data_IF_388289910130
#
_entry.id   IF_388289910130
#
_cell.length_a   1.000
_cell.length_b   1.000
_cell.length_c   1.000
_cell.angle_alpha   90.00
_cell.angle_beta   90.00
_cell.angle_gamma   90.00
#
_symmetry.space_group_name_H-M   'P 1'
#
loop_
_entity.id
_entity.type
_entity.pdbx_description
1 polymer ?
#
# COMPACT_ATOMS: atom_id res chain seq x y z
N UNK A 1 5.37 5.54 17.76
CA UNK A 1 4.42 5.96 18.56
C UNK A 1 4.50 6.15 19.83
N UNK A 2 5.21 6.30 20.68
CA UNK A 2 5.31 6.18 21.93
C UNK A 2 4.48 8.04 22.29
N UNK A 3 4.78 9.13 21.09
CA UNK A 3 4.94 10.31 21.90
C UNK A 3 3.09 10.09 21.68
N UNK A 4 2.30 9.72 21.14
CA UNK A 4 1.01 9.58 21.20
C UNK A 4 0.44 9.31 22.78
N UNK A 5 1.28 8.25 23.28
CA UNK A 5 0.96 8.17 24.88
C UNK A 5 2.07 8.39 25.94
N UNK A 6 2.59 9.70 25.83
CA UNK A 6 3.20 10.89 26.55
C UNK A 6 2.28 10.84 27.67
N UNK A 7 1.39 10.99 27.65
CA UNK A 7 0.07 12.07 28.63
C UNK A 7 -0.93 11.10 28.60
N UNK A 8 -1.94 10.57 29.59
CA UNK A 8 -2.90 10.26 29.58
C UNK A 8 -4.06 10.99 29.38
N UNK A 9 -3.91 12.54 29.80
CA UNK A 9 -4.68 13.31 29.15
C UNK A 9 -5.15 13.72 28.29
N UNK A 10 -6.84 13.69 27.67
CA UNK A 10 -6.63 13.64 26.15
C UNK A 10 -6.87 14.98 25.64
N UNK A 11 -7.01 15.69 26.88
CA UNK A 11 -6.87 17.45 26.21
C UNK A 11 -5.25 18.00 25.60
N UNK A 12 -4.21 17.47 26.71
CA UNK A 12 -2.94 17.41 26.74
C UNK A 12 -2.17 16.67 25.56
N UNK A 13 -2.90 15.62 25.06
CA UNK A 13 -2.52 14.56 23.53
C UNK A 13 -2.67 15.11 22.55
N UNK A 14 -4.09 16.34 23.33
CA UNK A 14 -4.72 16.64 21.44
C UNK A 14 -4.06 18.16 21.15
N UNK A 15 -3.17 18.58 22.40
CA UNK A 15 -2.55 20.00 21.70
C UNK A 15 -0.95 19.70 21.78
N UNK A 16 -0.53 18.40 22.14
CA UNK A 16 0.98 18.12 21.98
C UNK A 16 1.00 17.64 20.19
N UNK A 17 0.10 16.84 19.98
CA UNK A 17 0.22 15.91 18.41
C UNK A 17 -0.27 17.14 17.16
N UNK A 18 -1.35 18.16 17.81
CA UNK A 18 -1.92 19.64 16.95
C UNK A 18 -0.44 20.31 16.80
N UNK A 19 -0.16 20.78 17.90
CA UNK A 19 1.77 21.02 17.58
C UNK A 19 3.10 20.48 16.89
N UNK A 20 2.82 18.88 16.87
CA UNK A 20 3.27 18.43 16.30
C UNK A 20 3.22 18.51 14.80
N UNK A 21 1.97 17.97 14.20
CA UNK A 21 1.49 18.27 13.20
C UNK A 21 1.65 19.26 12.22
N UNK A 22 1.35 20.29 13.04
CA UNK A 22 1.23 22.07 12.53
C UNK A 22 3.06 22.38 12.33
N UNK A 23 3.65 22.10 13.52
CA UNK A 23 5.56 22.38 13.52
C UNK A 23 5.86 21.63 11.69
N UNK A 24 5.47 20.25 11.90
CA UNK A 24 5.92 19.00 11.15
C UNK A 24 5.55 19.46 9.27
N UNK A 25 4.39 19.75 9.21
CA UNK A 25 4.00 20.83 7.96
C UNK A 25 4.44 21.96 7.53
N UNK A 26 4.91 22.71 8.46
CA UNK A 26 5.91 23.55 8.14
C UNK A 26 7.00 23.32 7.38
N UNK A 27 7.53 22.51 7.83
CA UNK A 27 9.04 21.77 7.05
C UNK A 27 8.81 21.20 5.64
N UNK A 28 7.90 20.82 5.70
CA UNK A 28 6.98 20.09 4.12
C UNK A 28 6.40 19.28 4.40
N UNK A 29 6.43 18.00 3.07
CA UNK A 29 5.58 17.05 3.15
C UNK A 29 5.69 15.85 4.00
N UNK A 30 5.21 15.60 5.13
CA UNK A 30 5.27 14.73 5.89
C UNK A 30 4.35 13.15 5.85
N UNK A 31 5.11 12.24 6.32
CA UNK A 31 4.56 11.07 6.40
C UNK A 31 4.69 10.17 7.77
N UNK A 32 3.35 10.60 8.69
CA UNK A 32 3.67 9.74 10.09
C UNK A 32 2.87 8.49 10.22
N UNK A 33 3.76 7.59 10.93
CA UNK A 33 2.88 6.65 11.07
C UNK A 33 2.44 6.13 12.31
N UNK A 34 1.23 5.81 12.67
CA UNK A 34 0.71 5.11 14.30
C UNK A 34 0.42 4.08 13.76
N UNK A 35 0.62 3.13 15.01
CA UNK A 35 0.59 1.89 15.30
C UNK A 35 -1.33 1.26 16.16
N UNK A 36 -2.20 0.52 15.78
CA UNK A 36 -3.49 0.40 16.37
C UNK A 36 -3.27 -1.14 17.21
N UNK A 37 -4.03 -0.59 18.04
CA UNK A 37 -3.68 -1.78 18.72
C UNK A 37 -5.26 -2.72 18.81
N UNK A 38 -6.21 -2.15 17.82
CA UNK A 38 -7.21 -2.80 17.68
C UNK A 38 -7.37 -3.62 16.64
N UNK A 39 -8.19 -5.32 17.31
CA UNK A 39 -7.69 -6.56 16.40
C UNK A 39 -8.40 -6.51 14.82
N UNK A 40 -7.77 -7.30 14.44
CA UNK A 40 -8.49 -7.34 12.63
C UNK A 40 -9.94 -7.47 12.57
N UNK A 41 -10.56 -6.08 12.21
CA UNK A 41 -12.03 -6.63 11.80
C UNK A 41 -13.28 -5.69 12.56
N UNK A 42 -12.63 -5.42 14.01
CA UNK A 42 -13.29 -4.31 14.81
C UNK A 42 -13.49 -3.01 14.28
N UNK A 43 -13.91 -2.20 14.36
CA UNK A 43 -14.02 -0.98 14.42
C UNK A 43 -12.60 -0.18 14.99
N UNK A 44 -12.24 0.71 14.16
CA UNK A 44 -10.76 1.51 14.41
C UNK A 44 -10.90 1.80 15.95
N UNK A 45 -9.68 1.60 16.63
CA UNK A 45 -9.12 1.99 18.04
C UNK A 45 -9.31 3.21 18.56
N UNK A 46 -9.73 3.60 19.37
CA UNK A 46 -9.86 5.13 19.98
C UNK A 46 -8.67 5.20 20.43
N UNK A 47 -7.41 4.91 20.33
CA UNK A 47 -6.25 5.15 20.70
C UNK A 47 -5.67 6.03 19.41
N UNK A 48 -6.36 5.47 17.97
CA UNK A 48 -5.85 6.31 16.91
C UNK A 48 -7.09 7.39 16.33
N UNK A 49 -8.19 7.68 16.85
CA UNK A 49 -8.66 8.49 16.29
C UNK A 49 -8.63 9.89 16.68
N UNK A 50 -7.61 10.27 17.24
CA UNK A 50 -7.00 11.53 17.44
C UNK A 50 -5.95 12.25 16.59
N UNK A 51 -5.06 11.31 16.18
CA UNK A 51 -3.97 11.58 15.20
C UNK A 51 -4.82 11.43 13.34
N UNK A 52 -6.10 10.69 13.47
CA UNK A 52 -6.51 10.24 12.44
C UNK A 52 -7.70 11.81 11.93
N UNK A 53 -7.98 12.58 13.92
CA UNK A 53 -9.13 13.22 13.55
C UNK A 53 -7.88 14.70 12.73
N UNK A 54 -6.84 14.91 13.22
CA UNK A 54 -5.69 15.94 13.52
C UNK A 54 -5.24 16.19 12.51
N UNK A 55 -4.59 15.09 11.43
CA UNK A 55 -4.04 14.63 9.90
C UNK A 55 -5.43 15.69 9.06
N UNK A 56 -4.33 15.54 8.13
CA UNK A 56 -4.85 16.39 6.74
C UNK A 56 -5.57 15.18 5.43
N UNK A 57 -4.47 13.76 5.83
CA UNK A 57 -4.85 12.79 5.16
C UNK A 57 -4.63 11.58 6.28
N UNK A 58 -5.76 10.22 5.93
CA UNK A 58 -5.43 9.12 6.82
C UNK A 58 -5.56 8.01 5.99
N UNK A 59 -4.58 7.31 6.23
CA UNK A 59 -4.70 6.07 5.27
C UNK A 59 -4.60 4.86 6.11
N UNK A 60 -5.48 3.56 6.05
CA UNK A 60 -5.94 2.68 7.36
C UNK A 60 -4.98 1.18 6.08
N UNK A 61 -4.24 0.31 7.00
CA UNK A 61 -3.62 -0.38 6.43
C UNK A 61 -3.92 -1.72 7.60
N UNK A 62 -5.41 -2.58 6.99
CA UNK A 62 -5.48 -4.22 7.72
C UNK A 62 -5.26 -4.79 7.12
N UNK A 63 -4.41 -5.44 8.29
CA UNK A 63 -4.41 -7.30 8.16
C UNK A 63 -5.63 -8.15 8.31
N UNK A 64 -6.15 -9.01 7.58
CA UNK A 64 -6.95 -9.91 7.75
C UNK A 64 -6.68 -11.54 8.16
N UNK A 65 -6.56 -12.27 9.19
CA UNK A 65 -5.40 -12.97 9.08
C UNK A 65 -6.42 -14.63 8.84
N UNK A 66 -7.73 -14.32 7.39
CA UNK A 66 -8.43 -15.33 7.04
C UNK A 66 -7.82 -16.09 5.55
N UNK A 67 -7.52 -17.43 5.99
CA UNK A 67 -6.86 -18.10 4.23
C UNK A 67 -7.58 -17.49 2.91
N UNK A 68 -6.56 -16.82 2.36
CA UNK A 68 -6.89 -16.33 0.69
C UNK A 68 -5.56 -15.74 0.41
N UNK A 69 -5.61 -15.26 -0.55
CA UNK A 69 -4.55 -15.16 -1.02
C UNK A 69 -4.30 -13.50 -1.07
N UNK A 70 -5.43 -12.48 -0.73
CA UNK A 70 -4.83 -11.65 0.03
C UNK A 70 -5.28 -11.32 1.35
N UNK A 71 -4.62 -11.20 2.77
CA UNK A 71 -5.11 -10.53 3.73
C UNK A 71 -4.56 -9.40 4.11
N UNK A 72 -4.34 -8.41 3.21
CA UNK A 72 -3.76 -6.90 3.30
C UNK A 72 -4.80 -5.76 2.51
N UNK A 73 -5.33 -4.96 3.29
CA UNK A 73 -6.08 -4.28 2.85
C UNK A 73 -5.45 -2.74 3.17
N UNK A 74 -6.38 -1.46 2.38
CA UNK A 74 -5.92 -0.20 2.55
C UNK A 74 -7.25 -0.01 2.35
N UNK A 75 -7.37 1.04 3.33
CA UNK A 75 -8.97 2.11 3.13
C UNK A 75 -8.32 3.68 3.17
N UNK A 76 -8.86 4.13 2.18
CA UNK A 76 -8.66 5.98 2.33
C UNK A 76 -9.65 6.50 3.89
N UNK A 77 -8.79 6.85 4.78
CA UNK A 77 -10.25 7.40 6.25
C UNK A 77 -10.78 8.49 6.01
N UNK A 78 -9.60 9.53 5.42
CA UNK A 78 -9.81 11.05 4.93
C UNK A 78 -8.33 11.17 3.95
N UNK A 79 -8.81 12.86 3.63
CA UNK A 79 -8.44 13.40 2.56
C UNK A 79 -8.63 14.32 2.24
N UNK A 80 -7.96 15.60 3.11
CA UNK A 80 -9.18 17.06 3.52
C UNK A 80 -8.77 17.83 2.06
N UNK A 81 -9.47 18.70 0.97
CA UNK A 81 -9.27 19.36 0.23
C UNK A 81 -9.26 18.47 -1.14
N UNK A 82 -9.18 17.04 -1.22
CA UNK A 82 -9.20 16.27 -2.53
C UNK A 82 -10.31 15.40 -2.79
N UNK A 83 -10.96 14.76 -3.75
CA UNK A 83 -11.64 13.57 -3.32
C UNK A 83 -10.81 11.99 -3.22
N UNK A 84 -11.46 11.66 -2.74
CA UNK A 84 -10.71 9.73 -2.58
C UNK A 84 -12.05 8.67 -3.00
N UNK A 85 -11.69 7.27 -2.83
CA UNK A 85 -12.38 6.75 -3.11
C UNK A 85 -12.76 5.83 -1.49
N UNK A 86 -13.73 5.50 -1.74
CA UNK A 86 -14.11 4.86 0.07
C UNK A 86 -14.55 3.22 -0.34
N UNK A 87 -13.24 3.25 -1.30
CA UNK A 87 -13.75 1.23 -1.29
C UNK A 87 -12.69 0.84 -0.25
N UNK A 88 -12.23 -0.40 -0.71
CA UNK A 88 -11.36 -1.30 0.05
C UNK A 88 -10.29 -1.80 -1.00
N UNK A 89 -9.06 -1.47 -1.02
CA UNK A 89 -8.10 -1.47 -1.78
C UNK A 89 -7.18 -2.89 -0.94
N UNK A 90 -7.39 -3.82 -1.91
CA UNK A 90 -6.51 -4.87 -1.56
C UNK A 90 -4.92 -4.63 -2.20
N UNK A 91 -4.02 -5.14 -0.89
CA UNK A 91 -2.18 -4.66 -1.64
C UNK A 91 -1.33 -5.29 -1.09
N UNK A 92 -0.36 -5.53 -1.63
CA UNK A 92 0.53 -7.02 -1.41
C UNK A 92 1.77 -6.69 -1.58
N UNK A 93 2.83 -6.88 -0.84
CA UNK A 93 4.37 -6.69 -0.68
C UNK A 93 5.56 -7.25 -1.60
N UNK A 94 5.23 -6.84 -3.32
CA UNK A 94 6.29 -7.78 -4.55
C UNK A 94 7.77 -7.26 -4.03
N UNK A 95 8.81 -8.15 -3.57
CA UNK A 95 10.36 -7.82 -3.39
C UNK A 95 10.73 -7.29 -4.92
N UNK A 96 11.69 -6.08 -4.69
CA UNK A 96 12.02 -5.33 -5.57
C UNK A 96 11.15 -3.83 -6.11
N UNK A 97 9.28 -4.53 -6.08
CA UNK A 97 8.85 -2.94 -6.37
C UNK A 97 8.19 -2.29 -5.00
N UNK A 98 7.93 -3.19 -4.11
CA UNK A 98 7.39 -2.21 -2.59
C UNK A 98 6.20 -2.60 -2.49
N UNK A 99 5.62 -1.74 -2.13
CA UNK A 99 3.85 -1.94 -2.31
C UNK A 99 3.17 -1.48 -2.82
N UNK A 100 2.20 -2.72 -3.79
CA UNK A 100 1.90 -2.75 -4.72
C UNK A 100 -0.01 -2.62 -4.44
N UNK A 101 -0.69 -1.32 -4.62
CA UNK A 101 -1.92 -1.47 -4.11
C UNK A 101 -2.84 -1.69 -5.58
N UNK A 102 -3.55 -2.14 -5.65
CA UNK A 102 -5.03 -2.68 -6.66
C UNK A 102 -5.80 -1.19 -6.63
N UNK A 103 -6.63 -0.57 -7.58
CA UNK A 103 -6.67 0.43 -8.03
C UNK A 103 -8.66 0.02 -7.51
N UNK A 104 -8.77 -1.29 -8.00
CA UNK A 104 -10.69 -1.44 -7.63
C UNK A 104 -10.30 -2.61 -6.45
N UNK A 105 -11.53 -2.61 -6.27
CA UNK A 105 -12.09 -3.38 -5.53
C UNK A 105 -12.15 -5.31 -6.43
N UNK A 106 -11.03 -5.70 -6.27
CA UNK A 106 -11.60 -6.76 -7.02
C UNK A 106 -11.81 -8.05 -6.17
N UNK A 107 -12.78 -8.61 -6.28
CA UNK A 107 -12.89 -10.03 -5.84
C UNK A 107 -11.70 -10.64 -6.02
N UNK A 108 -10.99 -11.37 -4.74
CA UNK A 108 -9.92 -12.23 -4.43
C UNK A 108 -9.68 -13.06 -5.23
N UNK A 109 -8.97 -13.22 -6.42
CA UNK A 109 -8.66 -14.41 -7.41
C UNK A 109 -8.40 -15.49 -6.89
N UNK A 110 -9.30 -16.79 -7.18
CA UNK A 110 -8.84 -17.79 -7.00
C UNK A 110 -7.56 -18.38 -6.48
N UNK A 111 -6.54 -19.47 -5.72
CA UNK A 111 -5.58 -19.77 -6.06
C UNK A 111 -5.35 -20.74 -6.84
N UNK A 112 -4.36 -20.06 -8.22
CA UNK A 112 -4.12 -21.19 -8.96
C UNK A 112 -2.65 -21.74 -9.25
N UNK A 113 -2.38 -23.04 -8.39
CA UNK A 113 -1.04 -23.44 -8.48
C UNK A 113 -0.51 -23.37 -9.67
N UNK A 114 0.08 -22.67 -10.30
CA UNK A 114 0.93 -22.32 -11.92
C UNK A 114 1.93 -22.13 -11.37
N UNK A 115 3.36 -22.17 -12.14
CA UNK A 115 4.46 -21.48 -12.26
C UNK A 115 4.37 -20.77 -13.16
N UNK A 116 4.78 -19.27 -12.51
CA UNK A 116 4.41 -18.19 -12.89
C UNK A 116 5.79 -17.82 -13.96
N UNK A 117 6.65 -18.47 -14.13
CA UNK A 117 8.27 -18.22 -14.79
C UNK A 117 8.03 -17.79 -16.36
N UNK A 118 6.81 -18.34 -17.04
CA UNK A 118 6.89 -17.85 -18.40
C UNK A 118 5.93 -16.70 -18.44
N UNK A 119 5.35 -16.20 -16.95
CA UNK A 119 4.59 -15.00 -17.60
C UNK A 119 6.01 -14.00 -17.50
N UNK A 120 7.03 -13.52 -16.02
CA UNK A 120 7.89 -13.27 -15.85
C UNK A 120 9.28 -13.28 -17.23
N UNK A 121 9.29 -14.69 -18.06
CA UNK A 121 10.28 -14.49 -19.34
C UNK A 121 9.45 -13.27 -20.42
N UNK A 122 8.46 -13.40 -20.51
CA UNK A 122 7.29 -12.64 -21.76
C UNK A 122 7.66 -11.00 -21.10
N UNK A 123 7.38 -10.45 -19.64
CA UNK A 123 7.55 -9.83 -19.62
C UNK A 123 9.21 -8.84 -19.16
N UNK A 124 10.04 -9.96 -19.17
CA UNK A 124 11.15 -9.46 -19.59
C UNK A 124 11.54 -8.78 -21.26
N UNK A 125 11.37 -10.11 -22.20
CA UNK A 125 11.36 -10.07 -23.31
C UNK A 125 10.04 -8.68 -23.91
N UNK A 126 9.06 -8.62 -23.27
CA UNK A 126 8.31 -7.08 -23.55
C UNK A 126 9.30 -5.90 -23.00
N UNK A 127 9.49 -5.91 -21.97
CA UNK A 127 10.57 -4.85 -21.43
C UNK A 127 11.77 -4.64 -22.43
N UNK A 128 12.50 -5.55 -22.57
CA UNK A 128 13.32 -5.23 -23.58
C UNK A 128 13.48 -4.69 -25.09
N UNK A 129 12.30 -5.30 -25.70
CA UNK A 129 11.57 -5.15 -26.62
C UNK A 129 11.46 -3.98 -26.97
N UNK A 130 10.40 -3.11 -26.00
CA UNK A 130 10.20 -1.75 -25.54
C UNK A 130 11.18 -0.75 -25.39
N UNK A 131 12.85 -1.62 -25.29
CA UNK A 131 14.10 -0.63 -25.01
C UNK A 131 13.82 0.22 -23.25
N UNK A 132 13.01 -0.03 -22.51
CA UNK A 132 12.81 -0.19 -21.18
C UNK A 132 14.17 0.01 -20.80
N UNK A 133 14.33 0.94 -19.29
CA UNK A 133 15.83 1.43 -18.90
C UNK A 133 15.82 0.05 -18.50
N UNK A 134 17.19 -0.30 -18.01
CA UNK A 134 17.55 -1.20 -17.42
C UNK A 134 17.38 -1.81 -15.80
N UNK A 135 17.49 -0.46 -15.15
CA UNK A 135 16.91 -1.10 -13.79
C UNK A 135 14.87 -1.35 -13.81
N UNK A 136 14.16 -1.27 -14.84
CA UNK A 136 13.06 -1.92 -15.02
C UNK A 136 13.16 -3.57 -15.44
N UNK A 137 14.22 -3.91 -16.28
CA UNK A 137 14.17 -5.35 -16.36
C UNK A 137 15.14 -6.21 -15.26
N UNK A 138 15.85 -5.39 -14.70
CA UNK A 138 16.19 -5.68 -13.48
C UNK A 138 15.49 -6.20 -12.41
N UNK A 139 14.04 -4.96 -12.28
CA UNK A 139 13.26 -5.04 -10.94
C UNK A 139 12.38 -6.51 -11.65
N UNK A 140 12.26 -6.34 -12.99
CA UNK A 140 11.42 -8.09 -12.82
C UNK A 140 12.14 -9.04 -12.87
N UNK A 141 13.54 -9.13 -13.32
CA UNK A 141 13.97 -10.05 -12.43
C UNK A 141 14.14 -10.70 -10.96
N UNK A 142 14.51 -9.49 -10.59
CA UNK A 142 14.17 -9.22 -9.00
C UNK A 142 12.92 -9.79 -8.52
N UNK A 143 11.98 -9.24 -9.28
CA UNK A 143 10.27 -10.23 -8.71
C UNK A 143 10.54 -11.61 -9.16
N UNK A 144 10.75 -11.81 -10.08
CA UNK A 144 11.08 -13.19 -10.81
C UNK A 144 11.63 -14.29 -9.88
N UNK A 145 12.79 -14.02 -9.27
CA UNK A 145 13.61 -14.29 -8.15
C UNK A 145 12.86 -15.10 -6.75
N UNK A 146 11.90 -13.69 -6.66
CA UNK A 146 11.89 -13.70 -4.88
C UNK A 146 9.88 -13.75 -4.90
N UNK A 147 9.12 -14.04 -6.32
CA UNK A 147 7.90 -14.02 -6.61
C UNK A 147 7.37 -15.63 -5.50
N UNK A 148 7.24 -15.31 -4.19
CA UNK A 148 6.36 -16.46 -3.38
C UNK A 148 4.97 -16.70 -3.06
N UNK A 149 4.24 -15.77 -4.15
CA UNK A 149 2.43 -15.90 -4.19
C UNK A 149 2.09 -17.02 -5.06
N UNK A 150 0.75 -17.39 -5.12
CA UNK A 150 0.39 -18.52 -5.55
C UNK A 150 -1.04 -17.79 -6.45
N UNK A 151 -0.64 -16.36 -6.72
CA UNK A 151 -1.60 -15.61 -7.69
C UNK A 151 -0.43 -15.28 -8.79
N UNK A 152 -1.09 -14.94 -10.04
CA UNK A 152 -0.35 -14.48 -10.87
C UNK A 152 0.20 -13.25 -11.13
N UNK A 153 1.63 -13.00 -11.26
CA UNK A 153 2.67 -11.92 -11.15
C UNK A 153 1.59 -10.74 -12.27
N UNK A 154 1.03 -11.06 -12.81
CA UNK A 154 0.69 -10.21 -14.27
C UNK A 154 0.01 -8.78 -14.09
N UNK A 155 -0.64 -8.32 -13.16
CA UNK A 155 -0.94 -7.50 -12.24
C UNK A 155 -0.13 -6.63 -11.91
N UNK A 156 0.81 -7.36 -11.05
CA UNK A 156 1.94 -6.48 -10.91
C UNK A 156 2.79 -6.34 -11.50
N UNK A 157 3.15 -6.70 -12.86
CA UNK A 157 3.35 -6.22 -14.01
C UNK A 157 2.93 -5.41 -15.03
N UNK A 158 2.36 -5.59 -15.08
CA UNK A 158 1.64 -4.25 -15.49
C UNK A 158 1.40 -2.83 -14.72
N UNK A 159 1.43 -2.56 -13.62
CA UNK A 159 1.21 -1.96 -12.84
C UNK A 159 2.86 -0.97 -12.61
N UNK A 160 3.85 -1.90 -12.85
CA UNK A 160 5.10 -1.96 -12.99
C UNK A 160 5.63 -1.16 -14.37
N UNK A 161 4.66 -1.58 -15.39
CA UNK A 161 5.08 -1.31 -16.68
C UNK A 161 4.14 0.25 -17.41
N UNK A 162 2.63 0.51 -16.35
CA UNK A 162 2.18 1.47 -16.77
C UNK A 162 2.98 2.81 -15.68
N UNK A 163 3.28 2.52 -14.57
CA UNK A 163 4.10 2.67 -13.68
C UNK A 163 5.74 3.61 -14.66
N UNK A 164 6.46 3.40 -15.52
CA UNK A 164 7.13 3.46 -16.44
C UNK A 164 6.85 3.95 -17.78
N UNK A 165 5.40 4.44 -17.99
CA UNK A 165 4.89 4.64 -18.98
C UNK A 165 5.15 3.95 -20.17
N UNK A 166 5.34 3.00 -20.08
CA UNK A 166 5.34 1.59 -21.04
C UNK A 166 3.84 0.86 -20.98
N UNK A 167 3.06 1.60 -22.11
CA UNK A 167 1.78 1.13 -22.33
C UNK A 167 1.99 -0.18 -23.52
N UNK A 168 1.87 -1.42 -23.33
CA UNK A 168 1.09 -1.86 -24.80
C UNK A 168 0.43 -1.06 -25.74
N UNK A 169 0.45 -0.33 -26.88
CA UNK A 169 -0.48 0.09 -27.66
C UNK A 169 -1.23 -1.30 -28.05
N UNK A 170 -2.98 -0.38 -27.93
CA UNK A 170 -3.88 -1.55 -27.87
C UNK A 170 -3.93 -3.11 -29.21
#
# INVERSE_FOLDING_TARGET
TPVIWATAEKLEQRELIGKLFYTLKELGVVLCTVEEHARPGETIGEDVLLPIYLSDGAIHLEYYPIGGAFNRTLKLLKMRGVHHGEGVYPYLFARGVGIIVRASPVEIPDEQTRSHGKVFENAIKTAEGMKAPTRVVERIRRMQKSWDYDYSPEEALQILFNSYGLKRGG
#
